data_IF_654110702499
#
_entry.id   IF_654110702499
#
_cell.length_a   1.000
_cell.length_b   1.000
_cell.length_c   1.000
_cell.angle_alpha   90.00
_cell.angle_beta   90.00
_cell.angle_gamma   90.00
#
_symmetry.space_group_name_H-M   'P 1'
#
loop_
_entity.id
_entity.type
_entity.pdbx_description
1 polymer ?
#
# COMPACT_ATOMS: atom_id res chain seq x y z
N UNK A 1 -4.55 -35.02 -27.22
CA UNK A 1 -4.12 -34.98 -25.75
C UNK A 1 -4.59 -33.98 -25.03
N UNK A 2 -5.39 -34.17 -23.82
CA UNK A 2 -5.38 -33.21 -22.90
C UNK A 2 -4.10 -33.50 -21.94
N UNK A 3 -3.81 -32.03 -21.34
CA UNK A 3 -2.62 -31.81 -20.67
C UNK A 3 -3.38 -32.53 -19.31
N UNK A 4 -2.55 -33.68 -18.67
CA UNK A 4 -2.91 -34.18 -16.94
C UNK A 4 -2.42 -33.41 -16.35
N UNK A 5 -3.04 -32.71 -15.02
CA UNK A 5 -2.65 -32.10 -14.28
C UNK A 5 -1.56 -32.14 -13.82
N UNK A 6 -0.37 -33.05 -14.05
CA UNK A 6 0.60 -33.26 -13.08
C UNK A 6 1.86 -32.80 -13.61
N UNK A 7 2.04 -31.78 -14.79
CA UNK A 7 3.26 -31.30 -15.53
C UNK A 7 2.70 -29.70 -15.13
N UNK A 8 2.62 -29.25 -14.13
CA UNK A 8 2.89 -27.97 -13.70
C UNK A 8 4.21 -27.52 -13.78
N UNK A 9 4.97 -26.61 -14.44
CA UNK A 9 6.39 -26.21 -14.86
C UNK A 9 6.75 -24.71 -14.38
N UNK A 10 5.86 -24.04 -13.74
CA UNK A 10 6.01 -22.82 -12.86
C UNK A 10 4.65 -22.87 -12.58
N UNK A 11 5.19 -21.95 -11.68
CA UNK A 11 4.21 -20.94 -10.14
C UNK A 11 4.62 -19.76 -10.38
N UNK A 12 3.46 -18.54 -10.06
CA UNK A 12 4.12 -17.56 -10.29
C UNK A 12 3.12 -16.69 -9.04
N UNK A 13 3.56 -16.76 -7.75
CA UNK A 13 3.17 -16.41 -6.53
C UNK A 13 3.49 -14.23 -6.71
N UNK A 14 1.93 -14.39 -5.70
CA UNK A 14 2.27 -13.10 -5.39
C UNK A 14 2.58 -12.69 -4.34
N UNK A 15 2.80 -11.11 -4.22
CA UNK A 15 3.72 -10.85 -3.22
C UNK A 15 3.01 -11.05 -1.56
N UNK A 16 2.08 -9.91 -1.88
CA UNK A 16 0.41 -9.45 -0.68
C UNK A 16 -0.45 -10.63 -0.36
N UNK A 17 -0.46 -10.98 0.85
CA UNK A 17 -1.26 -11.73 1.31
C UNK A 17 -0.81 -13.44 1.00
N UNK A 18 0.19 -13.45 0.35
CA UNK A 18 0.33 -14.90 -0.27
C UNK A 18 1.98 -15.15 0.65
N UNK A 19 3.02 -14.48 -0.50
CA UNK A 19 4.36 -14.63 0.37
C UNK A 19 4.59 -13.72 1.82
N UNK A 20 3.88 -12.31 2.09
CA UNK A 20 3.97 -11.66 3.33
C UNK A 20 1.74 -11.79 3.89
N UNK A 21 2.11 -11.26 4.83
CA UNK A 21 0.97 -10.90 5.97
C UNK A 21 0.98 -9.25 5.62
N UNK A 22 -0.27 -8.97 5.33
CA UNK A 22 -1.12 -7.63 5.63
C UNK A 22 -0.35 -7.05 7.14
N UNK A 23 0.21 -6.06 7.08
CA UNK A 23 0.33 -5.21 8.30
C UNK A 23 -0.66 -5.70 9.05
N UNK A 24 -0.13 -5.83 10.19
CA UNK A 24 -1.07 -5.61 11.77
C UNK A 24 -1.96 -4.59 12.08
N UNK A 25 -2.83 -4.30 12.85
CA UNK A 25 -3.77 -3.13 12.89
C UNK A 25 -2.97 -2.31 13.63
N UNK A 26 -2.17 -2.75 14.68
CA UNK A 26 -0.94 -1.69 15.11
C UNK A 26 0.00 -0.92 14.33
N UNK A 27 0.56 -1.63 12.98
CA UNK A 27 1.48 -1.06 11.92
C UNK A 27 0.51 0.29 11.69
N UNK A 28 -0.88 -0.45 11.23
CA UNK A 28 -1.45 0.95 10.56
C UNK A 28 -1.77 1.83 11.25
N UNK A 29 -2.26 2.05 12.88
CA UNK A 29 -2.68 2.71 14.08
C UNK A 29 -1.47 3.74 13.71
N UNK A 30 -0.15 3.35 13.72
CA UNK A 30 1.05 4.03 13.53
C UNK A 30 0.83 4.80 12.30
N UNK A 31 0.86 4.56 11.77
CA UNK A 31 1.02 5.33 10.41
C UNK A 31 -0.48 6.37 10.75
N UNK A 32 -1.91 5.58 10.92
CA UNK A 32 -2.39 6.95 10.73
C UNK A 32 -2.70 7.71 11.65
N UNK A 33 -2.00 7.83 13.00
CA UNK A 33 -1.42 8.57 14.15
C UNK A 33 -0.63 9.75 13.91
N UNK A 34 0.78 9.60 12.95
CA UNK A 34 1.25 10.43 11.76
C UNK A 34 0.44 11.40 11.02
N UNK A 35 -0.66 10.80 10.79
CA UNK A 35 -1.10 12.03 9.81
C UNK A 35 -2.51 12.09 10.21
N UNK A 36 -2.73 11.76 11.47
CA UNK A 36 -3.62 11.95 12.92
C UNK A 36 -5.45 12.00 12.13
N UNK A 37 -5.59 10.95 11.59
CA UNK A 37 -6.83 10.21 11.23
C UNK A 37 -7.04 9.26 11.69
N UNK A 38 -8.74 8.60 11.48
CA UNK A 38 -9.11 7.48 12.20
C UNK A 38 -8.51 6.34 10.43
N UNK A 39 -9.11 5.21 11.11
CA UNK A 39 -8.61 3.87 10.41
C UNK A 39 -9.90 4.04 9.21
N UNK A 40 -11.03 4.42 8.62
CA UNK A 40 -11.85 4.49 7.75
C UNK A 40 -10.93 5.72 6.77
N UNK A 41 -10.74 6.83 7.37
CA UNK A 41 -10.48 8.31 6.78
C UNK A 41 -8.99 7.64 6.05
N UNK A 42 -8.10 6.80 7.30
CA UNK A 42 -6.66 6.79 6.73
C UNK A 42 -6.85 5.47 5.24
N UNK A 43 -8.13 4.28 5.03
CA UNK A 43 -7.76 3.52 4.17
C UNK A 43 -8.55 4.32 2.55
N UNK A 44 -9.52 4.97 3.07
CA UNK A 44 -9.97 6.31 2.07
C UNK A 44 -8.67 6.90 1.28
N UNK A 45 -7.99 7.27 1.73
CA UNK A 45 -6.90 8.80 1.35
C UNK A 45 -5.66 7.37 0.81
N UNK A 46 -5.59 6.57 1.23
CA UNK A 46 -4.43 5.80 1.03
C UNK A 46 -4.81 5.10 -0.65
N UNK A 47 -6.28 4.91 -0.38
CA UNK A 47 -6.87 4.26 -2.34
C UNK A 47 -7.33 5.23 -2.77
N UNK A 48 -6.86 6.56 -2.81
CA UNK A 48 -7.50 7.78 -3.51
C UNK A 48 -6.67 7.97 -4.38
N UNK A 49 -5.24 7.89 -4.26
CA UNK A 49 -4.04 7.69 -5.31
C UNK A 49 -2.96 6.82 -5.51
N UNK A 50 -3.95 5.50 -4.97
CA UNK A 50 -3.11 4.02 -4.94
C UNK A 50 -2.89 3.70 -6.55
N UNK A 51 -3.94 4.23 -7.48
CA UNK A 51 -3.29 3.38 -8.53
C UNK A 51 -2.49 3.91 -9.72
N UNK A 52 -2.52 5.32 -9.22
CA UNK A 52 -1.45 5.85 -9.72
C UNK A 52 0.00 6.07 -9.43
N UNK A 53 0.20 5.55 -8.21
CA UNK A 53 1.62 5.03 -7.46
C UNK A 53 1.80 3.31 -7.92
N UNK A 54 1.15 3.10 -8.22
CA UNK A 54 0.81 1.40 -8.20
C UNK A 54 1.65 0.94 -9.91
N UNK A 55 0.42 1.87 -10.63
CA UNK A 55 1.14 2.26 -11.95
C UNK A 55 2.58 3.09 -12.48
N UNK A 56 3.18 3.73 -11.32
CA UNK A 56 4.46 4.66 -11.44
C UNK A 56 4.24 5.55 -12.08
N UNK A 57 3.07 5.99 -12.41
CA UNK A 57 2.58 7.65 -12.81
C UNK A 57 2.78 8.72 -11.16
N UNK A 58 3.49 8.23 -10.78
CA UNK A 58 3.58 9.08 -9.18
C UNK A 58 4.76 8.42 -8.68
N UNK A 59 5.53 8.82 -7.81
CA UNK A 59 6.78 8.09 -6.85
C UNK A 59 6.28 8.17 -5.92
N UNK A 60 6.65 7.92 -4.68
CA UNK A 60 6.46 6.95 -3.44
C UNK A 60 6.30 8.76 -2.41
N UNK A 61 7.22 9.18 -2.64
CA UNK A 61 7.42 10.67 -2.05
C UNK A 61 6.51 11.80 -2.35
N UNK A 62 6.09 11.63 -3.47
CA UNK A 62 4.50 12.84 -4.13
C UNK A 62 3.21 12.01 -3.79
N UNK A 63 3.13 10.60 -3.75
CA UNK A 63 2.23 10.05 -3.20
C UNK A 63 1.71 10.25 -1.57
N UNK A 64 3.12 9.86 -0.61
CA UNK A 64 3.03 10.47 1.00
C UNK A 64 3.08 12.03 1.10
N UNK A 65 3.01 13.33 0.17
CA UNK A 65 2.86 14.66 -0.13
C UNK A 65 1.52 14.84 -0.15
N UNK A 66 0.84 14.09 -1.25
CA UNK A 66 -0.30 14.43 -1.23
C UNK A 66 -1.16 13.87 -0.03
N UNK A 67 -1.08 12.62 -0.13
CA UNK A 67 -1.69 12.09 1.31
C UNK A 67 -1.53 13.46 2.51
N UNK A 68 -0.15 13.66 2.84
CA UNK A 68 -0.07 14.63 3.59
C UNK A 68 -0.74 16.10 3.66
N UNK A 69 -0.89 16.55 1.76
CA UNK A 69 -1.74 17.48 2.46
C UNK A 69 -2.90 17.31 2.47
N UNK A 70 -4.11 16.02 2.11
CA UNK A 70 -5.36 15.85 2.40
C UNK A 70 -5.47 16.13 3.85
N UNK A 71 -4.62 15.84 4.59
CA UNK A 71 -4.65 15.73 6.33
C UNK A 71 -3.68 16.75 7.00
N UNK A 72 -3.37 17.83 5.96
CA UNK A 72 -3.04 19.14 6.50
C UNK A 72 -2.07 18.68 7.74
N UNK A 73 -0.99 17.42 7.36
CA UNK A 73 0.13 17.15 8.40
C UNK A 73 1.57 17.39 7.26
N UNK A 74 2.42 17.48 8.06
CA UNK A 74 3.86 18.07 7.32
C UNK A 74 5.11 16.41 8.06
N UNK A 75 5.31 15.83 6.89
CA UNK A 75 6.18 14.72 6.69
C UNK A 75 7.82 15.69 6.98
N UNK A 76 8.32 15.61 7.88
CA UNK A 76 9.60 16.02 7.89
C UNK A 76 10.54 14.98 7.30
N UNK A 77 11.81 15.52 6.47
CA UNK A 77 12.74 14.89 6.01
C UNK A 77 13.25 15.06 7.18
N UNK A 78 14.08 13.61 7.78
CA UNK A 78 15.63 13.03 8.15
C UNK A 78 16.26 13.85 7.16
N UNK A 79 17.62 14.65 7.72
CA UNK A 79 18.51 14.44 7.14
C UNK A 79 19.78 13.20 6.91
#
# INVERSE_FOLDING_TARGET
MHPTPDDIRTIILDYGMVLCRRPSLEEIDRIAQIFRVDHPTFWQLYEKNRGAYDKSDIGGKEYWDRFASDTNTHIRRVQ
#
